data_IF_530190537346
#
_entry.id   IF_530190537346
#
_cell.length_a   1.000
_cell.length_b   1.000
_cell.length_c   1.000
_cell.angle_alpha   90.00
_cell.angle_beta   90.00
_cell.angle_gamma   90.00
#
_symmetry.space_group_name_H-M   'P 1'
#
loop_
_entity.id
_entity.type
_entity.pdbx_description
1 polymer ?
#
# COMPACT_ATOMS: atom_id res chain seq x y z
N UNK A 1 7.30 -0.77 7.79
CA UNK A 1 6.58 -1.24 6.66
C UNK A 1 7.83 -2.41 5.89
N UNK A 2 7.51 -4.29 6.06
CA UNK A 2 8.55 -4.61 5.26
C UNK A 2 8.71 -4.53 3.73
N UNK A 3 10.00 -4.31 3.32
CA UNK A 3 10.34 -4.00 1.88
C UNK A 3 9.37 -5.06 0.91
N UNK A 4 9.66 -6.61 1.90
CA UNK A 4 9.03 -7.69 1.04
C UNK A 4 7.45 -7.40 0.67
N UNK A 5 6.68 -6.73 0.92
CA UNK A 5 5.53 -6.91 0.35
C UNK A 5 4.99 -6.28 -0.35
N UNK A 6 6.21 -5.03 -0.76
CA UNK A 6 5.69 -3.86 -1.64
C UNK A 6 6.50 -4.78 -3.18
N UNK A 7 7.45 -5.18 -3.23
CA UNK A 7 7.95 -6.28 -4.29
C UNK A 7 7.10 -7.18 -4.69
N UNK A 8 5.90 -8.05 -4.21
CA UNK A 8 4.99 -8.83 -4.74
C UNK A 8 4.14 -8.01 -5.51
N UNK A 9 3.86 -6.71 -5.22
CA UNK A 9 1.99 -6.45 -5.53
C UNK A 9 3.30 -5.80 -6.78
N UNK A 10 4.61 -5.70 -6.88
CA UNK A 10 5.01 -4.90 -8.28
C UNK A 10 5.22 -5.50 -9.35
N UNK A 11 5.68 -6.68 -9.00
CA UNK A 11 5.66 -7.63 -9.86
C UNK A 11 4.43 -8.38 -10.22
N UNK A 12 2.89 -8.20 -9.76
CA UNK A 12 1.61 -8.84 -10.32
C UNK A 12 1.65 -7.30 -10.87
N UNK A 13 1.10 -6.04 -10.86
CA UNK A 13 1.41 -4.98 -11.42
C UNK A 13 2.06 -4.84 -13.12
N UNK A 14 3.61 -5.27 -13.22
CA UNK A 14 4.02 -5.32 -14.17
C UNK A 14 3.66 -6.65 -15.11
N UNK A 15 2.77 -7.56 -14.28
CA UNK A 15 2.29 -8.54 -15.34
C UNK A 15 0.91 -7.89 -15.90
N UNK A 16 0.19 -7.72 -15.16
CA UNK A 16 -0.92 -6.85 -15.58
C UNK A 16 -0.99 -6.08 -16.62
N UNK A 17 0.18 -4.88 -16.36
CA UNK A 17 0.85 -4.12 -17.56
C UNK A 17 0.83 -4.76 -18.80
N UNK A 18 2.16 -5.78 -19.09
CA UNK A 18 2.26 -6.68 -20.00
C UNK A 18 0.95 -7.28 -20.90
N UNK A 19 0.11 -8.02 -19.67
CA UNK A 19 -0.61 -7.94 -20.49
C UNK A 19 -1.79 -7.35 -20.95
N UNK A 20 -2.09 -6.51 -20.17
CA UNK A 20 -3.63 -5.73 -20.63
C UNK A 20 -3.27 -4.40 -21.07
N UNK A 21 -2.04 -3.91 -20.68
CA UNK A 21 -1.84 -2.57 -21.35
C UNK A 21 -2.37 -1.18 -20.78
N UNK A 22 -2.83 -1.57 -19.64
CA UNK A 22 -2.88 -0.61 -18.82
C UNK A 22 -2.39 -0.80 -17.42
N UNK A 23 -2.60 0.74 -17.21
CA UNK A 23 -1.91 1.53 -16.06
C UNK A 23 -1.94 0.53 -14.86
N UNK A 24 -1.26 0.75 -13.86
CA UNK A 24 -1.96 0.02 -13.01
C UNK A 24 -1.79 0.14 -11.41
N UNK A 25 -2.59 0.92 -10.82
CA UNK A 25 -2.47 1.83 -9.42
C UNK A 25 -2.31 0.35 -8.23
N UNK A 26 -0.81 0.79 -7.64
CA UNK A 26 -0.88 0.39 -6.46
C UNK A 26 -1.28 1.29 -5.15
N UNK A 27 -2.01 0.60 -4.15
CA UNK A 27 -2.61 0.77 -2.94
C UNK A 27 -1.85 0.26 -2.13
N UNK A 28 -0.87 1.34 -1.17
CA UNK A 28 -0.48 0.99 -0.40
C UNK A 28 -1.01 1.69 0.68
N UNK A 29 -0.95 0.40 1.65
CA UNK A 29 -1.80 0.87 3.05
C UNK A 29 -0.40 0.46 4.18
N UNK A 30 -0.19 1.41 4.95
CA UNK A 30 0.76 1.00 5.59
C UNK A 30 0.59 1.42 7.20
N UNK A 31 -0.20 0.27 8.08
CA UNK A 31 -0.73 0.01 9.07
C UNK A 31 0.36 0.44 10.62
N UNK A 32 1.21 0.27 10.15
CA UNK A 32 2.63 0.69 11.19
C UNK A 32 3.30 1.81 10.94
N UNK A 33 3.58 2.66 11.24
CA UNK A 33 4.62 3.92 11.66
C UNK A 33 5.91 3.16 10.83
N UNK A 34 6.30 4.53 9.79
CA UNK A 34 7.93 4.40 9.22
C UNK A 34 8.92 4.87 10.56
N UNK A 35 9.77 3.56 10.49
CA UNK A 35 10.69 3.85 11.42
C UNK A 35 11.65 5.24 11.48
N UNK A 36 11.71 5.83 10.30
CA UNK A 36 12.17 6.87 9.77
C UNK A 36 11.68 7.90 9.62
N UNK A 37 12.06 9.21 10.65
CA UNK A 37 11.07 10.71 10.63
C UNK A 37 11.70 11.01 9.25
N UNK A 38 12.65 10.52 8.56
CA UNK A 38 13.11 11.45 7.46
C UNK A 38 11.86 11.16 6.15
N UNK A 39 11.51 9.70 5.87
CA UNK A 39 10.53 9.35 4.87
C UNK A 39 9.94 10.55 4.32
N UNK A 40 8.89 11.31 4.80
CA UNK A 40 7.69 11.97 4.82
C UNK A 40 8.86 13.05 3.88
N UNK A 41 10.07 13.91 4.01
CA UNK A 41 10.68 14.73 3.71
C UNK A 41 11.32 14.27 2.40
N UNK A 42 10.91 13.15 2.04
CA UNK A 42 10.99 12.56 0.19
C UNK A 42 9.79 12.98 0.01
N UNK A 43 9.17 13.50 0.25
CA UNK A 43 7.47 13.93 -0.39
C UNK A 43 7.52 15.52 -0.59
N UNK A 44 6.78 16.08 -1.44
CA UNK A 44 6.26 16.73 -1.80
C UNK A 44 4.67 17.43 -1.84
N UNK A 45 4.39 18.62 -1.68
CA UNK A 45 2.70 18.46 -1.85
C UNK A 45 2.57 18.87 -2.93
N UNK A 46 1.12 17.85 -3.53
CA UNK A 46 0.55 17.89 -5.18
C UNK A 46 0.21 18.70 -5.18
N UNK A 47 -0.12 19.02 -6.31
CA UNK A 47 -1.09 20.53 -7.19
C UNK A 47 -1.98 20.00 -6.59
N UNK A 48 -2.74 19.51 -6.49
CA UNK A 48 -4.22 18.79 -5.68
C UNK A 48 -3.99 19.03 -3.97
N UNK A 49 -2.73 19.62 -3.29
CA UNK A 49 -3.08 19.53 -2.16
C UNK A 49 -3.00 18.83 -0.94
N UNK A 50 -4.22 17.37 -1.81
CA UNK A 50 -4.36 16.34 -0.49
C UNK A 50 -3.32 15.24 -0.33
N UNK A 51 -2.04 15.40 -1.73
CA UNK A 51 -1.53 14.04 -1.79
C UNK A 51 -0.32 14.57 -1.58
N UNK A 52 0.79 14.09 -0.50
CA UNK A 52 2.42 14.54 -1.62
C UNK A 52 2.75 13.56 -2.19
N UNK A 53 3.25 13.91 -3.22
CA UNK A 53 3.94 13.34 -4.01
C UNK A 53 5.52 13.36 -4.18
N UNK A 54 5.87 12.38 -4.38
CA UNK A 54 7.54 12.01 -4.97
C UNK A 54 7.58 11.68 -6.05
N UNK A 55 8.68 11.97 -6.86
CA UNK A 55 8.82 11.96 -8.17
C UNK A 55 10.48 10.17 -7.81
N UNK A 56 9.18 8.79 -8.51
CA UNK A 56 9.82 7.67 -8.35
C UNK A 56 10.35 7.42 -10.03
N UNK A 57 11.73 6.92 -9.72
CA UNK A 57 12.39 7.00 -10.92
C UNK A 57 12.73 5.47 -11.58
N UNK A 58 12.14 4.55 -10.26
CA UNK A 58 12.68 3.18 -10.57
C UNK A 58 11.38 1.87 -11.28
N UNK A 59 10.49 2.65 -10.37
CA UNK A 59 8.92 1.22 -10.74
C UNK A 59 7.65 2.14 -11.25
N UNK A 60 7.53 3.66 -10.83
CA UNK A 60 6.64 4.59 -11.10
C UNK A 60 6.79 5.61 -11.50
N UNK A 61 5.40 6.18 -12.44
CA UNK A 61 5.93 7.46 -12.56
C UNK A 61 6.02 8.68 -11.77
N UNK A 62 4.44 8.25 -10.85
CA UNK A 62 4.78 9.11 -9.88
C UNK A 62 4.39 8.34 -8.52
N UNK A 63 4.76 8.45 -7.48
CA UNK A 63 4.12 8.02 -6.25
C UNK A 63 3.67 8.67 -5.23
N UNK A 64 2.20 8.60 -4.90
CA UNK A 64 1.62 9.84 -3.74
C UNK A 64 1.76 8.80 -2.66
N UNK A 65 1.51 9.83 -1.46
CA UNK A 65 1.35 9.63 0.52
C UNK A 65 0.45 10.23 0.55
N UNK A 66 -0.92 9.73 1.24
CA UNK A 66 -1.76 10.41 2.14
C UNK A 66 -1.35 10.03 3.14
N UNK A 67 -1.59 10.83 4.22
CA UNK A 67 -1.15 11.01 5.33
C UNK A 67 -2.59 10.97 6.52
N UNK A 68 -2.76 10.75 7.29
CA UNK A 68 -3.48 10.80 8.64
C UNK A 68 -3.80 12.51 8.53
N UNK A 69 -2.54 13.50 8.42
CA UNK A 69 -2.40 14.67 8.91
C UNK A 69 -2.73 15.42 8.04
N UNK A 70 -2.71 14.75 6.80
CA UNK A 70 -2.84 16.04 5.74
C UNK A 70 -4.47 15.51 4.71
N UNK A 71 -4.99 14.36 5.49
CA UNK A 71 -6.58 14.39 5.77
C UNK A 71 -7.43 14.95 6.40
N UNK A 72 -6.77 15.15 7.71
CA UNK A 72 -7.44 16.20 8.95
C UNK A 72 -7.51 17.49 8.16
N UNK A 73 -6.23 17.90 7.69
CA UNK A 73 -6.27 19.63 7.00
C UNK A 73 -6.92 20.01 6.24
N UNK A 74 -7.12 18.94 5.23
CA UNK A 74 -7.59 18.72 4.00
C UNK A 74 -9.70 19.11 4.14
N UNK A 75 -9.71 17.78 5.16
CA UNK A 75 -11.40 17.55 6.07
C UNK A 75 -11.92 19.23 6.65
N UNK A 76 -10.95 20.12 7.04
CA UNK A 76 -10.93 21.30 7.56
C UNK A 76 -11.83 22.25 7.00
N UNK A 77 -10.78 22.51 5.47
CA UNK A 77 -10.61 23.51 4.61
C UNK A 77 -12.53 23.01 3.43
N UNK A 78 -12.79 21.57 3.40
CA UNK A 78 -13.29 21.35 2.17
C UNK A 78 -14.31 20.86 2.89
N UNK A 79 -15.01 21.80 2.74
CA UNK A 79 -16.93 21.01 3.59
C UNK A 79 -18.14 20.24 2.97
N UNK A 80 -17.83 20.15 1.61
CA UNK A 80 -18.72 19.14 1.03
C UNK A 80 -18.83 18.26 0.14
N UNK A 81 -17.93 18.06 -0.31
CA UNK A 81 -17.63 16.56 -1.32
C UNK A 81 -16.09 16.57 -0.92
N UNK A 82 -16.11 15.00 -0.37
CA UNK A 82 -14.40 14.30 -0.47
C UNK A 82 -14.44 13.47 -1.61
N UNK A 83 -13.27 14.02 -2.21
CA UNK A 83 -13.01 12.84 -3.12
C UNK A 83 -12.16 11.25 -2.92
N UNK A 84 -12.99 10.97 -3.82
CA UNK A 84 -12.85 9.06 -2.70
C UNK A 84 -11.47 8.96 -2.55
N UNK A 85 -10.46 9.18 -2.85
CA UNK A 85 -9.16 8.95 -2.51
C UNK A 85 -8.96 9.36 -1.15
N UNK A 86 -9.51 10.90 -0.60
CA UNK A 86 -9.41 11.05 0.66
C UNK A 86 -10.61 10.51 1.56
N UNK A 87 -11.52 10.34 0.81
CA UNK A 87 -12.43 9.52 1.88
C UNK A 87 -12.25 7.79 2.13
N UNK A 88 -11.62 7.47 1.25
CA UNK A 88 -10.45 6.04 1.52
C UNK A 88 -9.77 6.36 2.65
N UNK A 89 -9.00 7.35 2.58
CA UNK A 89 -7.69 7.67 3.44
C UNK A 89 -8.22 8.07 4.40
N UNK A 90 -9.63 8.81 5.21
CA UNK A 90 -10.46 9.20 5.91
C UNK A 90 -10.74 7.85 6.91
N UNK A 91 -11.30 7.36 6.19
CA UNK A 91 -12.28 5.94 6.75
C UNK A 91 -10.76 5.13 7.18
N UNK A 92 -9.43 4.71 6.20
CA UNK A 92 -8.45 3.84 6.69
C UNK A 92 -7.53 4.17 7.84
N UNK A 93 -7.45 5.88 8.23
CA UNK A 93 -6.71 6.15 9.03
C UNK A 93 -7.63 7.11 10.07
N UNK A 94 -8.89 7.30 10.27
CA UNK A 94 -9.75 7.58 11.30
C UNK A 94 -10.87 6.19 11.98
N UNK A 95 -10.18 5.36 12.82
CA UNK A 95 -10.40 4.52 12.94
C UNK A 95 -11.53 3.78 13.94
N UNK A 96 -12.68 4.97 13.82
CA UNK A 96 -13.86 4.86 14.45
C UNK A 96 -15.45 5.72 13.08
N UNK A 97 -15.76 4.76 12.99
CA UNK A 97 -16.82 4.72 12.10
C UNK A 97 -17.59 5.64 12.67
N UNK A 98 -17.72 5.63 14.19
CA UNK A 98 -18.69 6.85 15.12
C UNK A 98 -18.06 8.15 14.77
N UNK A 99 -16.94 8.78 14.62
CA UNK A 99 -16.59 9.99 14.04
C UNK A 99 -16.36 10.40 12.70
N UNK A 100 -17.46 9.90 11.84
CA UNK A 100 -17.74 10.22 10.60
C UNK A 100 -18.44 11.77 10.93
N UNK A 101 -17.62 13.13 10.61
CA UNK A 101 -18.60 14.22 10.93
C UNK A 101 -20.02 14.60 10.28
N UNK A 102 -20.82 15.16 10.91
CA UNK A 102 -22.34 14.70 10.77
C UNK A 102 -22.33 15.56 9.08
N UNK A 103 -21.57 16.00 8.87
CA UNK A 103 -21.76 16.84 7.44
C UNK A 103 -20.96 15.89 6.11
N UNK A 104 -20.28 14.59 6.60
CA UNK A 104 -19.75 13.50 5.49
C UNK A 104 -20.67 12.29 5.29
N UNK A 105 -21.67 12.52 6.70
CA UNK A 105 -22.82 11.39 6.44
C UNK A 105 -23.42 11.17 5.23
N UNK A 106 -23.33 12.11 4.66
CA UNK A 106 -23.95 12.04 2.97
C UNK A 106 -23.26 11.76 1.74
N UNK A 107 -21.96 11.79 2.43
CA UNK A 107 -20.79 10.77 1.02
C UNK A 107 -21.08 9.86 1.20
N UNK A 108 -21.91 9.39 -0.46
CA UNK A 108 -21.71 8.43 -0.77
C UNK A 108 -20.58 7.19 -1.14
N UNK A 109 -19.34 7.59 -1.05
CA UNK A 109 -18.24 6.40 -0.98
C UNK A 109 -17.87 6.11 0.51
N UNK A 110 -17.91 7.24 1.57
CA UNK A 110 -18.06 6.79 2.89
C UNK A 110 -19.17 5.72 3.34
N UNK A 111 -20.51 6.16 3.29
CA UNK A 111 -21.37 5.11 2.98
C UNK A 111 -21.39 4.09 3.14
N UNK A 112 -20.87 3.63 1.68
CA UNK A 112 -20.68 2.02 0.90
C UNK A 112 -19.11 1.86 1.49
N UNK A 113 -18.25 2.34 1.92
CA UNK A 113 -17.24 1.86 3.14
C UNK A 113 -17.59 1.19 4.24
N UNK A 114 -18.32 2.44 5.02
CA UNK A 114 -18.97 2.10 6.00
C UNK A 114 -19.63 0.87 5.86
N UNK A 115 -21.00 0.40 5.19
CA UNK A 115 -22.04 -0.40 4.64
C UNK A 115 -21.01 -1.85 4.87
N UNK A 116 -19.99 -1.87 3.53
CA UNK A 116 -19.02 -2.94 3.36
C UNK A 116 -18.27 -3.48 4.76
N UNK A 117 -17.78 -2.56 5.75
CA UNK A 117 -17.70 -3.18 6.83
C UNK A 117 -18.35 -3.76 7.60
N UNK A 118 -19.57 -2.93 8.05
CA UNK A 118 -20.45 -3.87 8.48
C UNK A 118 -20.99 -4.56 8.28
N UNK A 119 -21.03 -5.31 6.80
CA UNK A 119 -21.37 -6.35 6.48
C UNK A 119 -20.39 -7.41 6.57
N UNK A 120 -18.73 -7.21 6.13
CA UNK A 120 -18.00 -8.06 6.97
C UNK A 120 -18.04 -8.57 8.57
N UNK A 121 -18.05 -7.43 9.51
CA UNK A 121 -17.85 -7.81 10.10
C UNK A 121 -19.23 -8.82 10.83
N UNK A 122 -20.43 -8.23 10.59
CA UNK A 122 -21.56 -8.88 11.08
C UNK A 122 -21.47 -10.89 10.29
N UNK A 123 -20.79 -10.61 9.36
CA UNK A 123 -20.71 -12.15 8.39
C UNK A 123 -19.37 -12.74 9.78
N UNK A 124 -18.71 -11.97 10.12
CA UNK A 124 -17.15 -12.59 11.09
C UNK A 124 -17.96 -13.03 12.64
N UNK A 125 -18.74 -12.35 12.93
CA UNK A 125 -19.44 -12.14 14.34
C UNK A 125 -20.37 -13.70 14.43
N UNK A 126 -21.66 -13.71 13.23
CA UNK A 126 -22.53 -15.04 13.02
C UNK A 126 -21.92 -16.45 13.02
N UNK A 127 -20.52 -16.44 11.86
CA UNK A 127 -19.61 -17.61 12.33
C UNK A 127 -18.57 -17.65 13.93
N UNK A 128 -18.37 -16.65 14.51
CA UNK A 128 -17.84 -16.65 15.58
C UNK A 128 -18.48 -17.54 16.85
N UNK A 129 -20.17 -17.27 17.03
CA UNK A 129 -20.90 -17.81 17.81
C UNK A 129 -21.15 -19.60 17.91
N UNK A 130 -20.89 -20.36 16.61
CA UNK A 130 -21.27 -21.39 16.14
C UNK A 130 -20.32 -22.29 16.32
N UNK A 131 -19.16 -22.23 16.17
CA UNK A 131 -18.00 -23.49 16.16
C UNK A 131 -16.23 -23.48 16.74
N UNK A 132 -16.31 -23.31 17.88
CA UNK A 132 -15.00 -22.88 18.48
C UNK A 132 -14.06 -23.82 18.23
N UNK A 133 -14.25 -25.51 18.47
CA UNK A 133 -13.45 -26.34 18.51
C UNK A 133 -12.66 -26.78 16.59
N UNK A 134 -13.65 -26.27 15.77
CA UNK A 134 -13.10 -26.34 14.35
C UNK A 134 -12.23 -25.30 14.28
N UNK A 135 -12.50 -23.87 15.07
CA UNK A 135 -11.20 -22.60 14.76
C UNK A 135 -9.88 -23.07 15.10
N UNK A 136 -9.71 -23.37 16.06
CA UNK A 136 -8.51 -23.80 16.71
C UNK A 136 -7.21 -24.27 15.86
N UNK A 137 -8.10 -25.22 14.87
CA UNK A 137 -7.58 -26.43 13.99
C UNK A 137 -7.18 -25.42 12.25
N UNK A 138 -8.38 -24.57 12.46
CA UNK A 138 -8.58 -23.81 11.12
C UNK A 138 -7.56 -22.59 11.44
N UNK A 139 -7.17 -22.24 12.22
CA UNK A 139 -6.27 -21.02 12.56
C UNK A 139 -4.56 -21.14 12.51
N UNK A 140 -4.81 -22.78 13.45
CA UNK A 140 -3.27 -22.72 13.00
C UNK A 140 -2.96 -23.52 11.76
N UNK A 141 -3.95 -23.76 11.25
CA UNK A 141 -3.48 -24.47 9.68
C UNK A 141 -3.23 -23.22 8.77
N UNK A 142 -4.03 -21.96 9.36
CA UNK A 142 -3.45 -20.80 8.50
C UNK A 142 -2.84 -20.00 8.67
N UNK A 143 -2.39 -19.79 10.09
CA UNK A 143 -1.00 -19.42 10.40
C UNK A 143 0.44 -20.31 9.75
N UNK A 144 0.15 -21.42 9.78
CA UNK A 144 0.86 -22.11 8.99
C UNK A 144 1.60 -21.86 7.39
N UNK A 145 -0.24 -21.65 6.96
CA UNK A 145 0.15 -21.58 5.43
C UNK A 145 0.90 -20.14 5.48
N UNK A 146 0.67 -18.78 6.48
CA UNK A 146 0.82 -17.83 5.98
C UNK A 146 2.40 -18.06 6.79
N UNK A 147 2.85 -18.39 7.70
CA UNK A 147 4.39 -18.91 7.41
C UNK A 147 5.36 -19.51 6.28
N UNK A 148 4.60 -20.35 5.79
CA UNK A 148 4.78 -20.83 4.54
C UNK A 148 5.07 -19.58 3.47
N UNK A 149 4.14 -19.00 3.12
CA UNK A 149 4.18 -17.86 2.08
C UNK A 149 5.08 -16.96 2.56
N UNK A 150 5.46 -16.51 3.75
CA UNK A 150 6.47 -15.61 4.14
C UNK A 150 7.35 -15.61 3.95
N UNK A 151 7.93 -17.66 4.21
CA UNK A 151 9.24 -17.72 3.80
C UNK A 151 9.54 -18.00 2.40
N UNK A 152 8.76 -17.87 1.68
CA UNK A 152 8.41 -18.18 0.04
C UNK A 152 9.05 -16.95 -0.73
N UNK A 153 8.01 -16.12 -0.14
CA UNK A 153 8.40 -14.20 -0.31
C UNK A 153 9.65 -14.09 0.35
N UNK A 154 10.37 -14.54 1.65
CA UNK A 154 11.55 -14.05 1.91
C UNK A 154 12.67 -15.03 0.79
N UNK A 155 12.57 -15.94 0.46
CA UNK A 155 13.60 -16.91 -0.63
C UNK A 155 13.49 -15.57 -1.69
N UNK A 156 12.30 -15.56 -2.62
CA UNK A 156 11.96 -14.49 -3.48
C UNK A 156 12.92 -13.59 -3.99
N UNK A 157 12.41 -12.57 -2.65
CA UNK A 157 13.08 -11.89 -2.33
C UNK A 157 14.46 -11.49 -1.97
N UNK A 158 15.10 -12.38 -1.75
CA UNK A 158 16.43 -12.59 -1.80
C UNK A 158 17.03 -12.83 -2.83
N UNK A 159 16.43 -13.59 -3.99
CA UNK A 159 16.92 -13.89 -5.01
C UNK A 159 17.11 -12.65 -5.94
N UNK A 160 15.98 -11.95 -5.71
CA UNK A 160 15.82 -10.72 -6.40
C UNK A 160 16.57 -9.42 -6.37
N UNK A 161 16.95 -9.74 -4.92
CA UNK A 161 18.45 -8.80 -4.64
C UNK A 161 19.61 -9.13 -5.32
N UNK A 162 19.98 -10.38 -4.96
CA UNK A 162 20.84 -11.04 -6.15
C UNK A 162 21.30 -10.77 -7.26
N UNK A 163 20.34 -11.12 -7.84
CA UNK A 163 20.16 -10.40 -9.22
C UNK A 163 20.17 -9.27 -9.75
N UNK A 164 19.30 -8.54 -8.44
CA UNK A 164 19.77 -6.88 -8.84
C UNK A 164 21.44 -6.51 -8.46
N UNK A 165 21.83 -7.27 -7.61
CA UNK A 165 23.48 -6.66 -6.93
C UNK A 165 24.10 -7.31 -8.47
N UNK A 166 23.86 -8.57 -9.01
CA UNK A 166 24.84 -8.83 -10.32
C UNK A 166 24.40 -8.31 -11.54
N UNK A 167 23.76 -7.61 -11.53
CA UNK A 167 23.22 -6.56 -12.78
C UNK A 167 24.06 -4.99 -12.78
N UNK A 168 23.75 -4.69 -11.01
CA UNK A 168 24.33 -3.42 -10.72
C UNK A 168 25.99 -3.21 -11.20
N UNK A 169 26.32 -4.59 -11.09
CA UNK A 169 28.02 -4.77 -11.07
C UNK A 169 28.51 -5.10 -12.04
N UNK A 170 27.70 -5.58 -13.19
CA UNK A 170 28.17 -5.42 -14.65
C UNK A 170 27.86 -4.39 -15.43
N UNK A 171 26.70 -3.52 -15.06
CA UNK A 171 26.44 -2.16 -15.78
C UNK A 171 28.04 -0.96 -14.93
N UNK A 172 28.44 -1.39 -14.06
CA UNK A 172 29.73 -0.47 -13.57
C UNK A 172 30.97 -0.73 -14.10
N UNK A 173 30.64 -2.18 -14.10
CA UNK A 173 32.19 -2.86 -15.29
C UNK A 173 31.82 -2.61 -16.39
N UNK A 174 30.91 -1.99 -16.98
CA UNK A 174 30.41 -1.65 -18.66
C UNK A 174 30.84 -0.43 -18.55
N UNK A 175 30.63 0.46 -17.51
CA UNK A 175 30.86 2.12 -17.61
C UNK A 175 32.33 1.78 -17.42
N UNK A 176 33.02 1.62 -16.80
CA UNK A 176 34.79 1.33 -16.40
C UNK A 176 35.16 0.70 -17.89
N UNK A 177 34.97 0.16 -18.57
CA UNK A 177 35.46 -0.08 -19.61
C UNK A 177 35.78 0.54 -21.15
N UNK A 178 34.09 1.25 -21.16
CA UNK A 178 33.60 2.29 -22.25
C UNK A 178 34.78 3.41 -21.44
N UNK A 179 35.15 3.53 -20.65
CA UNK A 179 35.75 4.93 -19.94
C UNK A 179 37.46 4.71 -20.47
N UNK A 180 37.83 3.23 -20.18
CA UNK A 180 39.24 3.23 -20.75
C UNK A 180 39.76 3.25 -22.10
N UNK A 181 38.64 2.23 -22.93
CA UNK A 181 38.74 2.99 -24.42
C UNK A 181 38.63 3.79 -24.88
N UNK A 182 37.97 5.10 -24.44
CA UNK A 182 38.05 6.85 -24.78
C UNK A 182 39.19 7.04 -24.32
N UNK A 183 40.10 7.14 -24.08
CA UNK A 183 41.60 7.17 -23.67
C UNK A 183 42.71 6.77 -24.61
#
# INVERSE_FOLDING_TARGET
MSIKTLCFDLCYSSNAYKRYRVLTIILVIVTKSFSKANFQDEFTTSSEGFLLQASCRFWAKQCFLLTAGVISNYSYCHQITLEPMVALGYFTTHHTLQQIPRHHCSNPTLMLLSSTVKEILSKECDEMICKPKLRQTALEKLKRKNAIVQIELKIQFQEGLESYRKQYHQRKEARQAKLKESL
#
